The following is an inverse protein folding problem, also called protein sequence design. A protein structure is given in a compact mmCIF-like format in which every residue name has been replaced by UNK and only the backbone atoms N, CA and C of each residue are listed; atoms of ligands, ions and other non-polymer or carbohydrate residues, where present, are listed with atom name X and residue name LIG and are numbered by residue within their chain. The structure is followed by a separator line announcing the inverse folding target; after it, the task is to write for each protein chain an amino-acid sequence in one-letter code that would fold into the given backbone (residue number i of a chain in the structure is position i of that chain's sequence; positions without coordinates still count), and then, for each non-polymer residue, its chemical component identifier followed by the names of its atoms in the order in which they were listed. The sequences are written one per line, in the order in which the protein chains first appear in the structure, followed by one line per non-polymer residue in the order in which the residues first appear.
data_IF_400809312924
#
_entry.id   IF_400809312924
#
_cell.length_a   1.000
_cell.length_b   1.000
_cell.length_c   1.000
_cell.angle_alpha   90.00
_cell.angle_beta   90.00
_cell.angle_gamma   90.00
#
_symmetry.space_group_name_H-M   'P 1'
#
loop_
_entity.id
_entity.type
_entity.pdbx_description
1 polymer ?
#
# COMPACT_ATOMS: atom_id res chain seq x y z
N UNK A 1 4.56 -10.91 -56.01
CA UNK A 1 4.19 -10.85 -55.21
C UNK A 1 3.64 -10.99 -53.70
N UNK A 2 2.36 -9.87 -54.34
CA UNK A 2 1.88 -8.25 -53.03
C UNK A 2 1.18 -9.55 -51.51
N UNK A 3 1.56 -9.14 -50.67
CA UNK A 3 0.83 -9.93 -49.38
C UNK A 3 1.12 -8.98 -48.10
N UNK A 4 -0.25 -8.24 -48.09
CA UNK A 4 -0.90 -8.05 -47.45
C UNK A 4 -0.12 -7.30 -45.90
N UNK A 5 -0.78 -5.64 -45.34
CA UNK A 5 -2.32 -5.47 -45.16
C UNK A 5 -1.66 -4.73 -44.00
N UNK A 6 -2.06 -3.44 -44.33
CA UNK A 6 -1.24 -2.37 -42.52
C UNK A 6 -2.78 -1.65 -43.16
N UNK A 7 -3.74 -2.22 -41.86
CA UNK A 7 -5.05 -1.02 -41.90
C UNK A 7 -5.11 -0.05 -41.09
N UNK A 8 -5.08 1.23 -41.80
CA UNK A 8 -6.20 1.97 -41.08
C UNK A 8 -5.01 2.86 -39.89
N UNK A 9 -4.78 4.17 -40.51
CA UNK A 9 -4.80 5.38 -39.31
C UNK A 9 -6.07 6.43 -39.53
N UNK A 10 -6.94 6.78 -39.03
CA UNK A 10 -7.26 7.83 -39.07
C UNK A 10 -7.77 8.35 -37.52
N UNK A 11 -6.88 9.70 -37.65
CA UNK A 11 -7.82 10.64 -36.20
C UNK A 11 -9.14 11.31 -36.87
N UNK A 12 -9.64 11.47 -35.83
CA UNK A 12 -10.54 12.81 -36.28
C UNK A 12 -11.08 13.43 -34.61
N UNK A 13 -10.59 15.05 -34.26
CA UNK A 13 -10.94 15.82 -33.54
C UNK A 13 -12.25 15.87 -33.60
N UNK A 14 -13.47 16.42 -32.58
CA UNK A 14 -14.57 17.00 -32.30
C UNK A 14 -14.86 17.55 -31.24
N UNK A 15 -15.42 18.70 -31.56
CA UNK A 15 -15.80 19.62 -30.26
C UNK A 15 -17.14 19.77 -29.83
N UNK A 16 -17.74 20.03 -28.84
CA UNK A 16 -18.99 20.43 -28.04
C UNK A 16 -18.85 21.31 -27.30
N UNK A 17 -19.57 22.63 -27.65
CA UNK A 17 -19.60 23.59 -26.88
C UNK A 17 -20.86 23.43 -27.02
N UNK A 18 -21.76 23.39 -25.73
CA UNK A 18 -23.22 23.89 -25.79
C UNK A 18 -23.42 24.25 -24.71
N UNK A 19 -23.62 25.93 -24.80
CA UNK A 19 -24.84 26.81 -24.29
C UNK A 19 -25.44 26.09 -24.21
N UNK A 20 -26.59 26.06 -22.70
CA UNK A 20 -27.63 26.11 -22.32
C UNK A 20 -27.92 26.58 -21.22
N UNK A 21 -28.07 27.68 -21.18
CA UNK A 21 -28.99 27.94 -20.14
C UNK A 21 -30.99 28.17 -20.25
N UNK A 22 -31.00 27.08 -19.26
CA UNK A 22 -32.69 27.19 -19.69
C UNK A 22 -33.44 27.25 -18.46
N UNK A 23 -34.15 27.88 -19.03
CA UNK A 23 -35.53 28.58 -17.75
C UNK A 23 -36.05 27.29 -17.23
N UNK A 24 -36.39 27.45 -16.03
CA UNK A 24 -37.66 26.08 -15.32
C UNK A 24 -38.40 26.46 -15.84
N UNK A 25 -39.45 25.36 -16.37
CA UNK A 25 -41.07 25.47 -17.11
C UNK A 25 -41.45 23.95 -16.58
N UNK A 26 -42.20 23.45 -16.23
CA UNK A 26 -42.92 22.33 -15.33
C UNK A 26 -42.39 20.87 -15.71
N UNK A 27 -43.11 21.22 -14.03
CA UNK A 27 -42.49 19.58 -13.15
C UNK A 27 -42.81 18.28 -13.65
N UNK A 28 -42.09 17.33 -13.10
CA UNK A 28 -42.48 16.17 -12.62
C UNK A 28 -41.72 14.56 -12.98
N UNK A 29 -40.63 14.33 -11.97
CA UNK A 29 -40.36 13.26 -11.56
C UNK A 29 -39.44 12.21 -13.02
N UNK A 30 -38.64 11.60 -12.27
CA UNK A 30 -37.91 10.05 -12.93
C UNK A 30 -36.58 10.06 -13.64
N UNK A 31 -35.11 10.64 -12.79
CA UNK A 31 -34.81 9.07 -12.89
C UNK A 31 -33.13 8.93 -14.19
N UNK A 32 -32.19 9.38 -14.38
CA UNK A 32 -31.12 8.65 -14.67
C UNK A 32 -30.11 8.51 -16.10
N UNK A 33 -28.91 8.34 -15.26
CA UNK A 33 -27.54 7.58 -16.36
C UNK A 33 -27.25 8.04 -16.97
N UNK A 34 -26.17 8.85 -17.07
CA UNK A 34 -24.45 8.73 -16.79
C UNK A 34 -23.64 8.21 -17.83
N UNK A 35 -22.86 9.11 -19.00
CA UNK A 35 -22.13 8.89 -19.46
C UNK A 35 -21.64 10.31 -20.24
N UNK A 36 -20.54 10.34 -20.13
CA UNK A 36 -19.75 11.17 -20.90
C UNK A 36 -19.26 12.87 -20.84
N UNK A 37 -18.52 12.94 -20.04
CA UNK A 37 -17.88 14.13 -19.82
C UNK A 37 -16.37 13.79 -18.77
N UNK A 38 -15.82 13.13 -19.01
CA UNK A 38 -14.20 12.81 -19.01
C UNK A 38 -13.41 12.94 -20.80
N UNK A 39 -13.32 14.26 -20.98
CA UNK A 39 -12.26 14.83 -22.41
C UNK A 39 -12.05 16.08 -22.35
N UNK A 40 -12.09 16.61 -21.41
CA UNK A 40 -11.51 18.16 -22.09
C UNK A 40 -10.73 19.42 -20.43
N UNK A 41 -10.17 18.97 -19.49
CA UNK A 41 -9.56 19.85 -18.49
C UNK A 41 -8.03 20.10 -18.57
N UNK A 42 -7.20 19.53 -19.96
CA UNK A 42 -5.78 19.60 -20.09
C UNK A 42 -5.94 21.16 -21.15
N UNK A 43 -4.96 21.92 -20.56
CA UNK A 43 -4.22 22.79 -21.73
C UNK A 43 -5.21 24.14 -20.99
N UNK A 44 -5.23 24.69 -19.90
CA UNK A 44 -4.88 25.66 -19.68
C UNK A 44 -4.56 26.33 -18.18
N UNK A 45 -2.83 26.47 -17.55
CA UNK A 45 -2.68 26.51 -17.06
C UNK A 45 -2.05 27.83 -17.25
N UNK A 46 -1.81 29.29 -16.62
CA UNK A 46 -0.92 29.73 -16.67
C UNK A 46 -1.63 30.97 -17.52
N UNK A 47 -2.14 32.37 -16.82
CA UNK A 47 -1.98 33.56 -17.25
C UNK A 47 -2.93 34.15 -16.06
N UNK A 48 -2.01 34.89 -15.57
CA UNK A 48 -3.07 36.30 -14.52
C UNK A 48 -2.70 35.81 -12.79
N UNK A 49 -1.24 35.89 -12.54
CA UNK A 49 -1.61 36.73 -11.30
C UNK A 49 -0.62 37.95 -11.88
N UNK A 50 -1.73 38.94 -11.49
CA UNK A 50 -0.96 39.75 -10.21
C UNK A 50 -1.64 41.35 -10.65
N UNK A 51 -2.74 41.89 -9.25
CA UNK A 51 -2.85 42.75 -8.62
C UNK A 51 -3.69 42.71 -7.76
N UNK A 52 -2.98 43.12 -6.37
CA UNK A 52 -3.25 43.07 -5.21
C UNK A 52 -4.36 43.55 -4.44
N UNK A 53 -4.28 43.19 -3.02
CA UNK A 53 -5.49 44.30 -2.22
C UNK A 53 -6.17 44.07 -1.34
N UNK A 54 -5.45 43.82 0.10
CA UNK A 54 -6.01 43.09 1.44
C UNK A 54 -7.17 43.52 2.13
N UNK A 55 -8.38 42.61 2.28
CA UNK A 55 -8.90 42.80 3.32
C UNK A 55 -9.86 41.81 3.89
N UNK A 56 -10.30 41.18 5.01
CA UNK A 56 -10.79 39.86 5.02
C UNK A 56 -10.39 38.50 5.10
N UNK A 57 -9.38 38.21 5.83
CA UNK A 57 -9.01 36.81 6.30
C UNK A 57 -10.28 35.99 7.06
N UNK A 58 -10.51 34.94 7.10
CA UNK A 58 -10.29 33.66 7.00
C UNK A 58 -11.80 33.10 6.51
N UNK A 59 -12.52 32.72 5.34
CA UNK A 59 -13.36 32.67 5.60
C UNK A 59 -13.46 32.25 3.16
N UNK A 60 -13.18 30.72 2.93
CA UNK A 60 -13.33 31.00 1.14
C UNK A 60 -12.21 31.21 1.01
N UNK A 61 -11.07 30.57 0.84
CA UNK A 61 -10.05 30.08 -0.43
C UNK A 61 -8.59 29.72 -0.07
N UNK A 62 -8.71 28.66 0.34
CA UNK A 62 -7.39 28.33 0.29
C UNK A 62 -7.30 26.85 -0.41
N UNK A 63 -7.32 27.00 -2.07
CA UNK A 63 -7.14 25.61 -2.62
C UNK A 63 -8.09 24.49 -3.07
N UNK A 64 -8.71 24.89 -4.01
CA UNK A 64 -8.98 23.18 -4.87
C UNK A 64 -7.51 23.32 -5.55
N UNK A 65 -6.70 23.03 -4.81
CA UNK A 65 -5.15 22.92 -4.84
C UNK A 65 -5.20 22.08 -3.55
N UNK A 66 -5.79 21.48 -3.03
CA UNK A 66 -5.82 20.82 -1.94
C UNK A 66 -5.65 18.98 -2.32
N UNK A 67 -5.38 19.30 -3.70
CA UNK A 67 -4.47 17.64 -4.07
C UNK A 67 -2.96 18.07 -4.41
N UNK A 68 -2.73 19.07 -4.10
CA UNK A 68 -1.13 19.32 -3.79
C UNK A 68 -0.91 17.96 -2.70
N UNK A 69 -0.54 16.95 -2.96
CA UNK A 69 -0.41 16.06 -1.94
C UNK A 69 -0.85 16.02 -0.76
N UNK A 70 -1.95 14.77 -0.73
CA UNK A 70 -2.20 13.81 0.63
C UNK A 70 -0.69 13.32 0.51
N UNK A 71 -0.28 14.20 1.51
CA UNK A 71 0.89 12.92 1.98
C UNK A 71 0.03 12.12 2.40
N UNK A 72 0.57 10.99 1.82
CA UNK A 72 0.07 9.36 2.60
C UNK A 72 0.74 8.78 3.07
N UNK A 73 0.39 8.87 4.43
CA UNK A 73 1.49 8.77 5.45
C UNK A 73 1.08 9.46 6.88
N UNK A 74 0.08 9.86 7.15
CA UNK A 74 -0.47 10.31 8.39
C UNK A 74 -0.07 9.27 9.15
N UNK A 75 0.47 8.65 10.39
CA UNK A 75 1.09 8.30 11.20
C UNK A 75 -0.11 7.71 11.87
N UNK A 76 -0.34 6.37 11.71
CA UNK A 76 -1.37 5.71 12.02
C UNK A 76 -1.73 5.46 13.47
N UNK A 77 -1.99 6.18 14.50
CA UNK A 77 -2.30 5.86 15.49
C UNK A 77 -3.34 5.32 16.16
N UNK A 78 -2.75 3.62 16.77
CA UNK A 78 -4.12 2.80 16.82
C UNK A 78 -3.52 2.96 18.55
N UNK A 79 -5.25 2.76 19.11
CA UNK A 79 -5.56 2.86 20.82
C UNK A 79 -5.06 1.49 21.27
N UNK A 80 -4.39 0.73 21.75
CA UNK A 80 -4.13 -0.46 22.50
C UNK A 80 -4.53 -0.45 23.90
N UNK A 81 -5.37 -1.54 23.99
CA UNK A 81 -6.43 -1.88 25.41
C UNK A 81 -4.63 -1.81 26.16
N UNK A 82 -4.62 -1.07 27.77
CA UNK A 82 -3.03 -1.98 28.26
C UNK A 82 -2.00 -1.13 27.47
N UNK A 83 -1.96 -0.56 26.57
CA UNK A 83 -0.16 -0.24 25.88
C UNK A 83 -0.56 1.34 25.99
N UNK A 84 -1.74 1.67 25.36
CA UNK A 84 -2.06 3.08 25.08
C UNK A 84 -2.17 3.03 23.44
N UNK A 85 -1.52 4.41 23.09
CA UNK A 85 -1.75 4.65 21.53
C UNK A 85 -0.74 4.45 21.08
N UNK A 86 -0.50 4.02 20.21
CA UNK A 86 0.83 2.96 19.32
C UNK A 86 0.91 3.88 17.80
N UNK A 87 1.72 4.53 17.89
CA UNK A 87 2.11 5.13 16.80
C UNK A 87 2.82 3.99 15.42
N UNK A 88 1.78 4.22 14.25
CA UNK A 88 2.71 3.35 13.30
C UNK A 88 3.89 4.00 12.65
N UNK A 89 4.78 3.92 12.17
CA UNK A 89 5.50 4.74 10.93
C UNK A 89 4.99 4.35 9.97
N UNK A 90 4.60 5.25 8.67
CA UNK A 90 3.88 5.41 7.53
C UNK A 90 3.67 3.79 6.53
N UNK A 91 5.33 3.33 6.40
CA UNK A 91 5.83 2.16 6.00
C UNK A 91 4.95 1.06 6.81
N UNK A 92 5.11 1.00 7.66
CA UNK A 92 4.51 0.02 8.46
C UNK A 92 2.79 -0.03 9.12
N UNK A 93 2.35 1.10 8.82
CA UNK A 93 0.76 1.00 8.72
C UNK A 93 0.28 0.38 6.93
N UNK A 94 1.15 0.88 6.15
CA UNK A 94 0.91 0.77 4.95
C UNK A 94 0.98 -1.17 4.92
N UNK A 95 2.08 -1.46 4.93
CA UNK A 95 2.35 -2.91 5.70
C UNK A 95 1.46 -3.35 5.91
N UNK A 96 0.65 -3.36 7.26
CA UNK A 96 -0.65 -3.88 8.15
C UNK A 96 -1.64 -3.73 7.41
N UNK A 97 -2.18 -2.73 6.86
CA UNK A 97 -3.21 -2.41 6.07
C UNK A 97 -3.16 -3.55 4.90
N UNK A 98 -2.20 -3.82 3.67
CA UNK A 98 -1.79 -4.68 2.85
C UNK A 98 -2.26 -5.74 3.74
N UNK A 99 -1.54 -6.37 4.44
CA UNK A 99 -1.69 -7.39 5.42
C UNK A 99 -3.20 -7.64 5.74
N UNK A 100 -3.81 -6.48 5.88
CA UNK A 100 -5.54 -7.20 6.16
C UNK A 100 -6.17 -6.63 7.37
N UNK A 101 -4.68 -5.58 8.11
CA UNK A 101 -5.09 -5.28 9.48
C UNK A 101 -5.59 -5.32 10.28
N UNK A 102 -6.17 -5.32 11.49
CA UNK A 102 -6.79 -5.98 12.10
C UNK A 102 -7.37 -7.19 12.32
N UNK A 103 -8.36 -7.07 11.17
CA UNK A 103 -8.43 -8.83 10.69
C UNK A 103 -8.13 -9.74 10.85
N UNK A 104 -6.68 -9.29 10.30
CA UNK A 104 -5.72 -10.68 9.62
C UNK A 104 -4.78 -11.03 10.96
N UNK A 105 -4.11 -9.32 11.45
CA UNK A 105 -2.84 -9.43 12.27
C UNK A 105 -3.25 -9.14 13.26
N UNK A 106 -4.62 -8.72 13.70
CA UNK A 106 -4.66 -8.32 15.45
C UNK A 106 -4.23 -6.76 15.46
N UNK A 107 -4.57 -6.40 16.79
CA UNK A 107 -3.62 -5.44 17.31
C UNK A 107 -2.50 -5.38 17.68
N UNK A 108 -1.53 -4.05 17.41
CA UNK A 108 -0.21 -4.17 17.83
C UNK A 108 0.07 -4.29 19.80
N UNK A 109 0.96 -5.45 19.93
CA UNK A 109 0.99 -5.58 21.17
C UNK A 109 1.76 -4.70 21.67
N UNK A 110 2.78 -3.77 21.21
CA UNK A 110 3.55 -2.98 21.91
C UNK A 110 3.70 -1.50 21.29
N UNK A 111 5.06 -0.86 21.78
CA UNK A 111 5.26 -0.09 20.72
C UNK A 111 6.23 -0.34 19.96
N UNK A 112 6.45 0.20 18.68
CA UNK A 112 7.75 0.37 18.20
C UNK A 112 8.81 -0.02 18.32
N UNK A 113 9.74 -0.78 18.26
CA UNK A 113 11.26 -1.36 18.66
C UNK A 113 12.12 -0.97 17.69
N UNK A 114 13.07 -0.26 17.99
CA UNK A 114 14.08 0.40 16.56
C UNK A 114 15.62 -0.31 16.66
N UNK A 115 15.36 -0.94 15.39
CA UNK A 115 16.44 -1.99 15.56
C UNK A 115 17.54 -1.22 13.98
N UNK A 116 18.85 -0.56 14.50
CA UNK A 116 19.42 0.15 13.64
C UNK A 116 18.45 1.29 12.92
N UNK A 117 18.90 1.21 11.70
CA UNK A 117 18.10 2.59 10.48
C UNK A 117 16.75 2.12 10.93
N UNK A 118 16.07 0.88 11.10
CA UNK A 118 15.23 0.15 11.06
C UNK A 118 14.18 -0.18 12.23
N UNK A 119 12.55 -0.29 11.75
CA UNK A 119 11.65 -0.17 12.87
C UNK A 119 10.69 -1.77 12.77
N UNK A 120 10.43 -2.02 13.90
CA UNK A 120 9.97 -3.69 14.26
C UNK A 120 8.74 -3.21 15.15
N UNK A 121 7.23 -3.74 14.26
CA UNK A 121 6.44 -3.73 15.05
C UNK A 121 5.50 -4.68 15.34
N UNK A 122 5.54 -5.35 16.36
CA UNK A 122 4.82 -6.52 16.76
C UNK A 122 3.63 -5.98 17.05
N UNK A 123 2.29 -7.31 16.40
CA UNK A 123 1.26 -7.48 15.91
C UNK A 123 0.62 -8.77 17.14
N UNK A 124 -0.67 -8.93 16.75
CA UNK A 124 -0.91 -10.33 18.16
C UNK A 124 -0.51 -11.48 17.05
N UNK A 125 -0.30 -11.31 15.67
CA UNK A 125 -0.51 -12.70 14.47
C UNK A 125 0.78 -12.35 13.70
N UNK A 126 1.91 -11.46 13.99
CA UNK A 126 2.87 -11.49 13.19
C UNK A 126 3.58 -10.18 13.55
N UNK A 127 4.85 -9.88 12.85
CA UNK A 127 5.68 -8.82 13.37
C UNK A 127 6.16 -7.92 11.86
N UNK A 128 5.77 -7.10 11.65
CA UNK A 128 6.03 -6.09 10.44
C UNK A 128 7.87 -5.40 10.87
N UNK A 129 8.22 -5.70 9.67
CA UNK A 129 9.71 -5.21 10.11
C UNK A 129 10.00 -4.29 8.94
N UNK A 130 10.18 -3.14 8.99
CA UNK A 130 10.90 -2.04 8.27
C UNK A 130 11.92 -1.61 8.43
N UNK A 131 12.58 -0.80 6.75
CA UNK A 131 14.12 -0.46 6.93
C UNK A 131 13.96 0.13 5.75
N UNK A 132 14.50 1.20 5.56
CA UNK A 132 15.06 2.10 4.43
C UNK A 132 15.23 1.81 3.27
N UNK A 133 16.20 0.47 3.34
CA UNK A 133 16.80 -0.25 2.16
C UNK A 133 15.86 -1.36 2.03
N UNK A 134 15.06 -2.20 2.81
CA UNK A 134 14.17 -3.33 2.15
C UNK A 134 12.73 -2.79 2.29
N UNK A 135 12.35 -1.87 2.98
CA UNK A 135 10.61 -1.30 3.12
C UNK A 135 10.21 -1.99 4.32
N UNK A 136 8.98 -2.08 4.42
CA UNK A 136 8.29 -3.10 5.35
C UNK A 136 7.42 -3.83 4.88
N UNK A 137 8.04 -5.48 5.64
CA UNK A 137 7.44 -6.32 4.93
C UNK A 137 7.53 -7.34 6.66
N UNK A 138 5.80 -7.86 6.31
CA UNK A 138 5.21 -8.87 7.36
C UNK A 138 6.13 -10.51 7.16
N UNK A 139 6.55 -10.75 8.58
CA UNK A 139 7.05 -12.18 8.84
C UNK A 139 5.70 -12.82 9.65
N UNK A 140 5.31 -13.89 10.02
CA UNK A 140 4.69 -14.20 10.87
C UNK A 140 4.48 -15.96 10.89
N UNK A 141 3.58 -16.58 11.59
CA UNK A 141 3.48 -18.11 11.98
C UNK A 141 5.24 -18.75 12.14
N UNK A 142 5.87 -19.84 11.79
CA UNK A 142 6.94 -20.63 12.33
C UNK A 142 7.74 -19.85 12.00
N UNK A 143 7.68 -19.40 10.30
CA UNK A 143 9.01 -18.66 9.86
C UNK A 143 9.90 -17.50 11.13
N UNK A 144 8.72 -16.41 11.17
CA UNK A 144 8.49 -15.29 12.03
C UNK A 144 9.51 -15.92 13.83
N UNK A 145 9.11 -17.41 14.15
CA UNK A 145 9.74 -17.73 15.00
C UNK A 145 11.19 -18.36 14.75
N UNK A 146 11.23 -18.84 14.06
CA UNK A 146 12.56 -19.06 13.51
C UNK A 146 13.54 -18.05 13.76
N UNK A 147 13.29 -16.85 12.76
CA UNK A 147 13.74 -15.33 12.53
C UNK A 147 14.29 -15.09 14.09
N UNK A 148 13.35 -15.02 15.02
CA UNK A 148 12.90 -14.48 16.08
C UNK A 148 14.29 -15.23 16.95
N UNK A 149 14.09 -16.54 17.38
CA UNK A 149 15.64 -16.96 17.40
C UNK A 149 16.80 -17.13 16.68
N UNK A 150 16.99 -16.61 15.66
CA UNK A 150 18.08 -16.37 14.88
C UNK A 150 18.51 -14.91 15.44
N UNK A 151 17.82 -13.83 16.10
CA UNK A 151 18.11 -12.34 16.69
C UNK A 151 17.29 -11.47 15.77
N UNK A 152 16.76 -11.70 14.58
CA UNK A 152 15.01 -11.18 13.91
C UNK A 152 16.18 -10.37 13.26
N UNK A 153 15.50 -8.99 13.00
CA UNK A 153 16.50 -8.25 12.23
C UNK A 153 17.72 -7.61 12.98
N UNK A 154 18.18 -7.65 14.34
CA UNK A 154 19.11 -7.48 14.60
C UNK A 154 20.34 -8.66 14.35
N UNK A 155 19.73 -9.65 13.76
CA UNK A 155 20.85 -11.29 13.90
C UNK A 155 21.42 -11.37 12.32
N UNK A 156 21.82 -12.51 12.19
CA UNK A 156 22.75 -13.05 10.97
C UNK A 156 22.23 -12.71 9.91
N UNK A 157 20.88 -12.87 10.13
CA UNK A 157 20.06 -13.15 8.61
C UNK A 157 19.54 -11.45 8.15
N UNK A 158 19.64 -10.34 9.07
CA UNK A 158 19.26 -9.36 8.65
C UNK A 158 17.73 -8.74 8.53
N UNK A 159 17.29 -7.89 7.72
CA UNK A 159 16.20 -7.47 7.57
C UNK A 159 15.28 -8.49 6.48
N UNK A 160 13.50 -8.34 6.66
CA UNK A 160 13.08 -9.03 5.95
C UNK A 160 13.62 -8.58 4.35
N UNK A 161 13.65 -8.99 2.83
CA UNK A 161 13.11 -8.31 2.06
C UNK A 161 12.28 -8.75 0.85
N UNK A 162 11.06 -9.51 1.53
CA UNK A 162 9.69 -9.85 1.40
C UNK A 162 8.98 -10.14 1.99
N UNK A 163 7.64 -10.00 1.88
CA UNK A 163 6.51 -10.97 2.34
C UNK A 163 6.85 -12.39 2.19
N UNK A 164 6.38 -13.18 3.77
CA UNK A 164 6.14 -14.14 3.18
C UNK A 164 5.68 -15.06 2.69
N UNK A 165 6.21 -16.03 1.54
CA UNK A 165 5.10 -16.67 0.71
C UNK A 165 4.99 -17.98 0.61
N UNK A 166 4.02 -18.41 0.14
CA UNK A 166 4.42 -20.43 -0.11
C UNK A 166 5.09 -20.83 -1.02
N UNK A 167 5.50 -22.22 -0.68
CA UNK A 167 6.64 -22.96 -1.81
C UNK A 167 5.58 -23.60 -2.52
N UNK A 168 5.96 -24.32 -3.71
CA UNK A 168 5.30 -24.83 -4.84
C UNK A 168 4.43 -26.01 -4.00
N UNK A 169 2.87 -25.40 -4.59
CA UNK A 169 1.81 -26.10 -3.90
C UNK A 169 1.34 -25.90 -2.66
N UNK A 170 1.76 -24.96 -1.31
CA UNK A 170 1.50 -25.00 -0.67
C UNK A 170 1.78 -26.06 0.56
N UNK A 171 1.32 -25.94 2.03
CA UNK A 171 1.84 -26.68 3.30
C UNK A 171 1.25 -28.10 3.21
N UNK A 172 0.31 -28.29 2.36
CA UNK A 172 -0.22 -29.90 2.31
C UNK A 172 0.65 -30.75 1.30
N UNK A 173 1.38 -30.13 1.03
CA UNK A 173 2.21 -30.93 -0.66
C UNK A 173 3.45 -30.76 0.23
N UNK A 174 4.04 -32.36 -0.37
CA UNK A 174 5.37 -32.87 -0.20
C UNK A 174 6.31 -31.97 -0.47
N UNK A 175 7.22 -31.01 0.23
CA UNK A 175 8.23 -30.38 0.17
C UNK A 175 7.41 -28.94 0.12
N UNK A 176 6.23 -28.61 -0.26
CA UNK A 176 5.51 -27.49 0.06
C UNK A 176 5.26 -26.61 1.26
N UNK A 177 5.28 -26.01 1.42
CA UNK A 177 5.11 -24.87 2.95
C UNK A 177 5.39 -23.58 2.54
N UNK A 178 6.43 -22.83 3.66
CA UNK A 178 6.24 -20.95 3.69
C UNK A 178 7.95 -20.78 3.52
N UNK A 179 8.20 -19.64 2.96
CA UNK A 179 9.67 -19.37 2.64
C UNK A 179 9.66 -17.46 3.34
N UNK A 180 10.68 -17.03 3.94
CA UNK A 180 10.79 -15.92 4.29
C UNK A 180 12.71 -15.51 3.68
N UNK A 181 12.19 -14.69 2.81
CA UNK A 181 13.63 -13.68 2.15
C UNK A 181 14.40 -12.56 3.09
N UNK A 182 15.39 -12.54 3.62
CA UNK A 182 16.21 -11.78 4.28
C UNK A 182 17.37 -11.13 3.32
N UNK A 183 17.90 -10.26 4.19
CA UNK A 183 18.95 -9.94 2.87
C UNK A 183 20.20 -10.58 3.36
N UNK A 184 20.56 -11.27 3.91
CA UNK A 184 21.51 -11.94 4.09
C UNK A 184 21.09 -13.77 4.56
N UNK A 185 20.00 -13.84 4.01
CA UNK A 185 19.57 -15.40 3.54
C UNK A 185 18.13 -15.51 3.71
N UNK A 186 17.49 -16.79 3.88
CA UNK A 186 16.68 -17.26 3.34
C UNK A 186 16.29 -18.21 5.21
N UNK A 187 14.70 -18.47 5.14
CA UNK A 187 14.23 -19.02 5.91
C UNK A 187 13.04 -20.29 5.45
N UNK A 188 12.98 -21.37 4.92
CA UNK A 188 12.26 -22.39 4.71
C UNK A 188 11.37 -23.17 5.66
N UNK A 189 10.17 -23.20 6.05
CA UNK A 189 9.40 -24.13 6.63
C UNK A 189 8.95 -25.01 6.14
N UNK A 190 9.39 -26.37 5.43
CA UNK A 190 8.91 -27.33 4.49
C UNK A 190 7.63 -28.56 4.71
N UNK A 191 7.03 -28.94 4.33
CA UNK A 191 6.40 -29.76 4.86
C UNK A 191 7.26 -31.35 4.15
N UNK A 192 7.76 -32.26 5.09
CA UNK A 192 8.19 -33.25 4.49
C UNK A 192 7.45 -34.27 3.55
N UNK A 193 6.40 -34.07 3.59
CA UNK A 193 4.92 -35.38 3.47
C UNK A 193 4.64 -36.11 3.86
N UNK A 194 5.51 -36.19 5.33
CA UNK A 194 4.54 -37.02 5.93
C UNK A 194 3.32 -36.65 7.60
N UNK A 195 3.31 -34.85 6.72
CA UNK A 195 2.70 -34.20 7.88
C UNK A 195 3.42 -33.31 8.87
N UNK A 196 4.88 -33.92 8.62
CA UNK A 196 6.64 -33.05 9.53
C UNK A 196 6.85 -31.92 9.01
N UNK A 197 6.86 -31.04 9.20
CA UNK A 197 7.37 -29.56 9.34
C UNK A 197 9.25 -29.18 9.36
N UNK A 198 9.52 -29.03 8.78
CA UNK A 198 11.29 -28.99 8.67
C UNK A 198 11.93 -27.53 8.43
N UNK A 199 12.25 -26.92 9.22
CA UNK A 199 13.21 -25.49 8.94
C UNK A 199 14.65 -25.68 8.51
N UNK A 200 14.67 -24.71 7.45
CA UNK A 200 15.96 -24.71 7.20
C UNK A 200 16.03 -22.95 7.05
N UNK A 201 17.57 -22.65 7.77
CA UNK A 201 17.59 -21.23 7.63
C UNK A 201 19.18 -21.88 7.02
N UNK A 202 19.06 -20.57 5.98
CA UNK A 202 20.54 -20.29 5.01
C UNK A 202 20.97 -19.17 4.82
N UNK A 203 22.19 -18.86 4.82
CA UNK A 203 23.05 -17.67 5.19
C UNK A 203 23.37 -17.38 3.52
N UNK A 204 23.72 -15.72 3.26
CA UNK A 204 24.23 -16.06 1.77
C UNK A 204 25.76 -15.07 2.34
#
# INVERSE_FOLDING_TARGET
MDTNLMKRAAGAVSVVALSAAVIVACSQEDRNAAKESVSSATSAASSAISAGGSAASSAASSASSAVSSVVAGAPSTVNVPGVGDVTLEPSVAEAYTKAGGEAKLGLPTGQPDKVGDGTVQAFAKGTIFSSPSTGAHLVQGEILKVYTAQGAAGGELGFPTADEAETAGGPDVAKGGWIGEFQKGSITWLNQGDGTFKETVTQK
#
